data_IF_474431160042
#
_entry.id   IF_474431160042
#
_cell.length_a   1.000
_cell.length_b   1.000
_cell.length_c   1.000
_cell.angle_alpha   90.00
_cell.angle_beta   90.00
_cell.angle_gamma   90.00
#
_symmetry.space_group_name_H-M   'P 1'
#
loop_
_entity.id
_entity.type
_entity.pdbx_description
1 polymer ?
#
# COMPACT_ATOMS: atom_id res chain seq x y z
N UNK A 1 6.38 -63.63 37.74
CA UNK A 1 7.55 -63.56 36.47
C UNK A 1 7.26 -62.19 35.85
N UNK A 2 8.19 -61.52 36.02
CA UNK A 2 8.83 -60.23 35.95
C UNK A 2 9.27 -60.05 34.48
N UNK A 3 8.97 -59.98 33.41
CA UNK A 3 8.93 -59.37 31.98
C UNK A 3 8.20 -58.67 31.31
N UNK A 4 8.60 -57.06 30.61
CA UNK A 4 9.71 -56.26 31.01
C UNK A 4 9.31 -54.83 30.56
N UNK A 5 10.33 -54.09 31.55
CA UNK A 5 10.12 -52.76 31.06
C UNK A 5 10.05 -52.17 29.47
N UNK A 6 8.58 -51.54 29.29
CA UNK A 6 8.78 -50.86 28.09
C UNK A 6 9.78 -49.36 28.03
N UNK A 7 10.88 -49.85 27.16
CA UNK A 7 11.25 -48.97 26.39
C UNK A 7 10.91 -47.42 26.23
N UNK A 8 10.45 -46.55 26.90
CA UNK A 8 10.03 -45.49 26.78
C UNK A 8 10.81 -44.98 25.46
N UNK A 9 10.04 -44.62 24.30
CA UNK A 9 10.98 -43.86 23.52
C UNK A 9 10.95 -42.46 23.48
N UNK A 10 12.30 -41.73 23.57
CA UNK A 10 12.97 -40.60 23.82
C UNK A 10 11.93 -39.63 23.48
N UNK A 11 11.58 -38.16 24.01
CA UNK A 11 10.75 -37.51 23.82
C UNK A 11 12.08 -36.50 22.89
N UNK A 12 11.55 -36.18 21.94
CA UNK A 12 12.51 -35.39 21.06
C UNK A 12 12.86 -33.99 21.90
N UNK A 13 14.02 -33.48 22.35
CA UNK A 13 14.08 -32.65 22.74
C UNK A 13 14.52 -31.64 21.44
N UNK A 14 13.32 -31.17 21.36
CA UNK A 14 13.04 -30.52 20.46
C UNK A 14 11.73 -29.19 21.01
N UNK A 15 11.85 -29.04 22.08
CA UNK A 15 10.66 -28.45 22.49
C UNK A 15 11.25 -26.47 22.19
N UNK A 16 10.48 -25.76 21.38
CA UNK A 16 10.72 -24.85 20.87
C UNK A 16 11.30 -23.74 21.76
N UNK A 17 12.83 -23.57 21.94
CA UNK A 17 13.02 -22.53 22.38
C UNK A 17 12.09 -21.32 22.61
N UNK A 18 11.20 -20.97 23.49
CA UNK A 18 10.36 -20.07 23.15
C UNK A 18 11.25 -18.79 23.39
N UNK A 19 11.67 -18.16 21.57
CA UNK A 19 12.20 -17.05 21.19
C UNK A 19 11.79 -16.32 22.25
N UNK A 20 12.50 -15.56 23.09
CA UNK A 20 12.23 -14.70 24.40
C UNK A 20 11.54 -13.70 23.68
N UNK A 21 10.30 -13.19 24.49
CA UNK A 21 10.23 -11.84 24.13
C UNK A 21 10.80 -10.63 24.40
N UNK A 22 11.84 -10.66 23.48
CA UNK A 22 13.02 -9.62 23.36
C UNK A 22 11.89 -8.38 22.87
N UNK A 23 12.28 -7.18 24.10
CA UNK A 23 11.43 -6.25 23.38
C UNK A 23 11.79 -5.86 21.79
N UNK A 24 11.07 -5.70 20.95
CA UNK A 24 11.49 -5.33 19.36
C UNK A 24 11.93 -3.80 19.52
N UNK A 25 13.08 -4.30 19.46
CA UNK A 25 13.92 -2.90 19.13
C UNK A 25 13.10 -2.05 17.68
N UNK A 26 13.40 -0.80 18.07
CA UNK A 26 12.27 0.52 17.57
C UNK A 26 12.86 0.24 15.86
N UNK A 27 12.04 -0.92 15.01
CA UNK A 27 12.19 -0.88 13.50
C UNK A 27 11.91 0.33 13.02
N UNK A 28 12.79 0.84 12.54
CA UNK A 28 12.04 2.70 11.57
C UNK A 28 10.91 2.13 10.67
N UNK A 29 10.95 2.98 10.22
CA UNK A 29 9.29 2.81 9.39
C UNK A 29 9.19 2.22 8.21
N UNK A 30 9.32 0.99 8.57
CA UNK A 30 8.95 -0.55 7.38
C UNK A 30 7.37 -0.66 7.86
N UNK A 31 6.89 -0.18 6.15
CA UNK A 31 6.04 -0.87 5.58
C UNK A 31 5.33 -2.40 5.82
N UNK A 32 5.05 -3.04 6.87
CA UNK A 32 4.82 -4.61 6.77
C UNK A 32 3.72 -4.72 5.88
N UNK A 33 4.21 -5.67 4.88
CA UNK A 33 3.06 -6.28 4.25
C UNK A 33 2.10 -7.18 5.07
N UNK A 34 0.65 -7.12 5.13
CA UNK A 34 -0.41 -8.22 5.80
C UNK A 34 -0.14 -8.93 5.03
N UNK A 35 -0.30 -10.38 6.62
CA UNK A 35 -0.18 -11.43 6.47
C UNK A 35 -1.69 -12.56 5.79
N UNK A 36 -2.62 -11.36 6.98
CA UNK A 36 -4.12 -12.20 6.93
C UNK A 36 -4.80 -11.97 5.72
N UNK A 37 -5.38 -12.89 4.80
CA UNK A 37 -6.39 -12.43 3.74
C UNK A 37 -6.89 -11.71 3.84
N UNK A 38 -7.51 -11.14 4.75
CA UNK A 38 -8.90 -10.03 5.15
C UNK A 38 -8.13 -8.77 5.36
N UNK A 39 -7.08 -8.83 5.23
CA UNK A 39 -6.35 -7.14 5.35
C UNK A 39 -5.70 -7.34 3.56
N UNK A 40 -5.66 -8.32 3.25
CA UNK A 40 -5.26 -7.79 1.62
C UNK A 40 -6.10 -7.99 0.94
N UNK A 41 -7.00 -8.37 0.88
CA UNK A 41 -8.54 -7.83 0.62
C UNK A 41 -9.11 -6.21 0.66
N UNK A 42 -8.49 -5.97 1.90
CA UNK A 42 -8.74 -4.36 2.16
C UNK A 42 -7.92 -3.36 1.61
N UNK A 43 -6.86 -4.27 1.63
CA UNK A 43 -5.72 -3.51 1.31
C UNK A 43 -5.66 -3.51 -0.30
N UNK A 44 -6.49 -3.77 -1.11
CA UNK A 44 -6.66 -4.43 -2.56
C UNK A 44 -7.62 -2.95 -2.67
N UNK A 45 -8.52 -3.28 -2.09
CA UNK A 45 -9.66 -2.05 -2.01
C UNK A 45 -9.60 -1.08 -1.80
N UNK A 46 -8.25 -0.87 -0.96
CA UNK A 46 -8.33 0.77 -0.79
C UNK A 46 -7.51 1.54 -1.87
N UNK A 47 -6.42 0.38 -2.55
CA UNK A 47 -5.67 0.64 -3.70
C UNK A 47 -6.65 0.75 -4.67
N UNK A 48 -7.45 0.42 -5.09
CA UNK A 48 -8.59 0.68 -6.04
C UNK A 48 -9.40 2.03 -5.93
N UNK A 49 -9.90 2.72 -4.83
CA UNK A 49 -10.58 3.33 -4.44
C UNK A 49 -9.87 4.68 -4.65
N UNK A 50 -8.44 4.70 -3.82
CA UNK A 50 -7.22 5.47 -4.06
C UNK A 50 -6.87 6.12 -5.61
N UNK A 51 -6.71 5.16 -6.61
CA UNK A 51 -6.76 5.06 -7.83
C UNK A 51 -7.86 6.33 -8.59
N UNK A 52 -9.04 5.56 -8.43
CA UNK A 52 -9.97 6.22 -8.51
C UNK A 52 -10.44 8.02 -8.35
N UNK A 53 -9.94 7.75 -6.96
CA UNK A 53 -10.16 9.29 -6.19
C UNK A 53 -8.93 10.31 -7.11
N UNK A 54 -7.34 9.28 -7.18
CA UNK A 54 -6.61 10.66 -8.10
C UNK A 54 -6.96 10.75 -9.53
N UNK A 55 -7.58 9.67 -9.70
CA UNK A 55 -8.29 10.27 -12.09
C UNK A 55 -8.93 11.01 -11.77
N UNK A 56 -10.51 10.93 -10.89
CA UNK A 56 -11.28 12.17 -10.91
C UNK A 56 -10.43 13.50 -10.39
N UNK A 57 -9.56 13.41 -9.31
CA UNK A 57 -8.79 15.30 -9.41
C UNK A 57 -7.95 15.42 -10.14
N UNK A 58 -7.33 14.61 -11.09
CA UNK A 58 -6.95 14.66 -12.32
C UNK A 58 -7.32 15.28 -13.38
N UNK A 59 -8.87 15.01 -13.82
CA UNK A 59 -9.67 15.50 -13.99
C UNK A 59 -10.34 16.85 -13.88
N UNK A 60 -10.63 16.77 -12.86
CA UNK A 60 -11.28 17.97 -12.46
C UNK A 60 -10.10 18.98 -12.35
N UNK A 61 -8.88 19.11 -12.22
CA UNK A 61 -7.39 19.58 -12.26
C UNK A 61 -7.11 20.00 -14.05
N UNK A 62 -7.90 19.00 -14.52
CA UNK A 62 -7.45 19.29 -16.17
C UNK A 62 -9.08 20.08 -16.68
N UNK A 63 -10.00 19.63 -15.97
CA UNK A 63 -11.08 20.68 -16.71
C UNK A 63 -11.06 22.17 -16.04
N UNK A 64 -10.42 22.11 -15.15
CA UNK A 64 -10.22 23.96 -14.56
C UNK A 64 -9.16 24.50 -14.89
N UNK A 65 -8.23 23.85 -15.71
CA UNK A 65 -6.94 24.28 -16.37
C UNK A 65 -7.34 24.40 -17.70
N UNK A 66 -8.27 23.79 -18.48
CA UNK A 66 -8.73 23.68 -19.59
C UNK A 66 -9.90 25.07 -19.50
N UNK A 67 -10.58 25.07 -18.52
CA UNK A 67 -11.40 26.32 -18.51
C UNK A 67 -10.42 27.19 -18.20
N UNK A 68 -9.21 27.72 -17.56
CA UNK A 68 -8.63 28.57 -17.59
C UNK A 68 -7.95 28.46 -18.68
N UNK A 69 -7.84 27.92 -19.58
CA UNK A 69 -7.07 28.00 -21.15
C UNK A 69 -8.14 29.00 -21.84
N UNK A 70 -9.27 28.56 -21.75
CA UNK A 70 -10.73 28.90 -22.48
C UNK A 70 -10.96 31.04 -22.26
N UNK A 71 -10.54 30.89 -20.33
CA UNK A 71 -10.86 32.43 -19.73
C UNK A 71 -9.29 33.56 -19.87
N UNK A 72 -8.27 32.49 -20.42
CA UNK A 72 -6.86 32.93 -20.52
C UNK A 72 -6.48 32.89 -21.74
N UNK A 73 -6.75 33.89 -22.82
CA UNK A 73 -6.47 33.61 -24.26
C UNK A 73 -5.37 33.05 -24.07
N UNK A 74 -5.26 32.45 -24.91
CA UNK A 74 -4.34 31.18 -25.21
C UNK A 74 -3.18 31.76 -25.83
N UNK A 75 -1.81 30.90 -26.18
CA UNK A 75 -0.76 31.26 -27.43
C UNK A 75 -1.33 31.91 -28.95
N UNK A 76 -2.79 31.28 -28.59
CA UNK A 76 -3.45 31.55 -30.36
C UNK A 76 -4.14 32.77 -30.26
N UNK A 77 -4.73 32.99 -29.22
CA UNK A 77 -5.07 34.50 -29.28
C UNK A 77 -4.14 35.49 -28.89
N UNK A 78 -3.13 35.52 -28.65
CA UNK A 78 -2.06 36.78 -28.71
C UNK A 78 -1.36 36.50 -29.62
N UNK A 79 -1.20 35.12 -30.31
CA UNK A 79 -0.45 35.75 -32.31
C UNK A 79 -2.04 36.20 -32.98
N UNK A 80 -3.02 35.69 -32.71
CA UNK A 80 -3.98 36.83 -33.37
C UNK A 80 -4.64 38.29 -32.94
N UNK A 81 -3.88 38.77 -31.92
CA UNK A 81 -3.70 39.86 -31.91
C UNK A 81 -2.63 40.81 -32.05
N UNK A 82 -1.38 40.11 -31.91
CA UNK A 82 -0.04 40.72 -33.01
C UNK A 82 -0.29 40.80 -34.41
N UNK A 83 -1.12 40.22 -35.28
CA UNK A 83 -1.64 40.21 -36.53
C UNK A 83 -2.20 41.55 -37.01
N UNK A 84 -3.30 41.98 -35.69
CA UNK A 84 -4.16 43.07 -36.20
C UNK A 84 -3.67 44.44 -35.55
N UNK A 85 -2.58 44.79 -34.85
CA UNK A 85 -1.60 46.09 -34.65
C UNK A 85 -0.64 45.64 -35.49
#
# INVERSE_FOLDING_TARGET
MAQGVIKQKAKPTGGNAKKGSQPLKPRGSRQIAPKKQKLIQQKKLLKKHSAGLTALTEKQLAEKAGHLEMLRGGKKDKKGEAKKA
#
